data_IF_602958746180
#
_entry.id   IF_602958746180
#
_cell.length_a   1.000
_cell.length_b   1.000
_cell.length_c   1.000
_cell.angle_alpha   90.00
_cell.angle_beta   90.00
_cell.angle_gamma   90.00
#
_symmetry.space_group_name_H-M   'P 1'
#
loop_
_entity.id
_entity.type
_entity.pdbx_description
1 polymer ?
#
# COMPACT_ATOMS: atom_id res chain seq x y z
N UNK A 1 14.67 -10.20 5.75
CA UNK A 1 13.20 -8.94 4.82
C UNK A 1 12.29 -8.91 6.05
N UNK A 2 11.97 -7.82 6.10
CA UNK A 2 10.79 -7.62 7.03
C UNK A 2 10.00 -6.85 6.10
N UNK A 3 8.91 -7.58 5.48
CA UNK A 3 7.98 -7.11 4.91
C UNK A 3 6.32 -6.43 5.65
N UNK A 4 6.62 -5.33 5.86
CA UNK A 4 4.78 -4.61 6.29
C UNK A 4 4.10 -5.41 5.44
N UNK A 5 3.28 -5.62 6.22
CA UNK A 5 1.86 -6.31 5.10
C UNK A 5 1.09 -5.23 6.41
N UNK A 6 0.53 -4.63 5.45
CA UNK A 6 -0.62 -3.34 5.99
C UNK A 6 -1.89 -4.51 5.69
N UNK A 7 -2.38 -5.36 7.04
CA UNK A 7 -3.11 -5.78 6.83
C UNK A 7 -4.90 -4.42 7.12
N UNK A 8 -5.44 -4.56 6.64
CA UNK A 8 -6.72 -3.84 6.79
C UNK A 8 -8.12 -5.47 6.86
N UNK A 9 -7.81 -5.24 8.73
CA UNK A 9 -9.32 -6.61 8.77
C UNK A 9 -10.57 -5.47 9.57
N UNK A 10 -11.53 -5.81 8.51
CA UNK A 10 -12.84 -5.21 8.89
C UNK A 10 -13.32 -6.32 9.76
N UNK A 11 -12.94 -6.32 11.06
CA UNK A 11 -14.13 -7.39 11.87
C UNK A 11 -15.43 -6.78 11.68
N UNK A 12 -16.66 -7.21 11.66
CA UNK A 12 -17.62 -6.86 11.85
C UNK A 12 -18.76 -7.15 13.00
N UNK A 13 -18.31 -6.47 14.30
CA UNK A 13 -19.38 -6.02 14.84
C UNK A 13 -19.25 -4.84 15.20
N UNK A 14 -20.37 -3.53 15.10
CA UNK A 14 -19.92 -2.75 15.52
C UNK A 14 -19.46 -1.62 14.92
N UNK A 15 -19.73 -1.18 13.49
CA UNK A 15 -19.38 0.04 13.21
C UNK A 15 -17.44 0.28 12.80
N UNK A 16 -16.96 -0.58 13.22
CA UNK A 16 -15.57 -0.45 13.12
C UNK A 16 -15.04 -0.72 11.63
N UNK A 17 -13.95 -0.27 11.39
CA UNK A 17 -13.01 -0.25 10.05
C UNK A 17 -11.84 -0.25 11.04
N UNK A 18 -10.78 -1.50 11.18
CA UNK A 18 -9.58 -1.86 11.78
C UNK A 18 -9.07 -1.82 10.52
N UNK A 19 -7.85 -0.76 10.62
CA UNK A 19 -6.81 -0.64 9.91
C UNK A 19 -5.64 -1.62 10.38
N UNK A 20 -5.10 -2.46 10.24
CA UNK A 20 -4.23 -3.16 11.29
C UNK A 20 -3.23 -2.92 10.53
N UNK A 21 -2.04 -2.21 10.62
CA UNK A 21 -0.74 -2.59 9.94
C UNK A 21 0.21 -3.58 10.91
N UNK A 22 -0.41 -4.44 10.32
CA UNK A 22 0.96 -5.64 11.01
C UNK A 22 2.11 -6.06 10.47
N UNK A 23 2.87 -6.28 11.03
CA UNK A 23 4.76 -6.24 10.75
C UNK A 23 4.96 -7.36 10.70
N UNK A 24 5.17 -8.07 9.63
CA UNK A 24 5.61 -9.98 9.71
C UNK A 24 7.46 -10.02 9.83
N UNK A 25 7.97 -10.17 11.01
CA UNK A 25 9.48 -10.12 10.82
C UNK A 25 9.69 -11.40 9.80
N UNK A 26 10.19 -10.40 8.30
CA UNK A 26 10.88 -11.72 7.53
C UNK A 26 12.55 -10.79 7.80
N UNK A 27 13.69 -11.12 8.42
CA UNK A 27 14.70 -10.99 8.59
C UNK A 27 15.48 -10.36 7.23
N UNK A 28 15.22 -8.86 6.78
CA UNK A 28 16.73 -8.81 6.25
C UNK A 28 16.67 -7.37 7.27
N UNK A 29 18.00 -7.31 7.64
CA UNK A 29 18.74 -6.27 8.56
C UNK A 29 18.41 -4.54 8.25
N UNK A 30 18.08 -4.03 9.14
CA UNK A 30 17.71 -2.38 9.14
C UNK A 30 16.98 -1.77 7.83
N UNK A 31 15.93 -1.55 7.35
CA UNK A 31 15.20 -0.67 7.20
C UNK A 31 13.46 -0.65 7.22
N UNK A 32 13.10 -0.86 7.86
CA UNK A 32 11.42 -0.98 7.70
C UNK A 32 10.93 0.41 7.11
N UNK A 33 10.19 0.46 5.95
CA UNK A 33 9.57 1.59 5.55
C UNK A 33 8.35 1.97 6.54
N UNK A 34 7.50 3.11 6.35
CA UNK A 34 6.65 3.78 6.96
C UNK A 34 6.20 4.67 6.41
N UNK A 35 4.39 4.42 6.14
CA UNK A 35 3.71 5.86 5.52
C UNK A 35 3.79 6.83 6.79
N UNK A 36 4.05 7.72 6.74
CA UNK A 36 4.49 8.99 7.99
C UNK A 36 2.96 9.77 7.91
N UNK A 37 2.96 10.11 6.78
CA UNK A 37 1.49 11.23 6.36
C UNK A 37 0.75 10.48 5.05
N UNK A 38 -0.50 11.02 5.04
CA UNK A 38 -0.98 10.99 3.87
C UNK A 38 -2.53 11.65 3.73
N UNK A 39 -2.73 12.14 2.57
CA UNK A 39 -3.59 13.07 2.22
C UNK A 39 -4.14 13.43 0.75
N UNK A 40 -5.85 13.33 0.97
CA UNK A 40 -6.50 13.43 -0.22
C UNK A 40 -7.29 14.55 -0.37
N UNK A 41 -7.86 15.29 -1.41
CA UNK A 41 -8.71 16.17 -1.47
C UNK A 41 -9.28 15.81 -3.12
N UNK A 42 -10.29 16.33 -3.04
CA UNK A 42 -11.44 15.76 -4.57
C UNK A 42 -11.62 14.22 -4.78
N UNK A 43 -11.90 13.92 -3.61
CA UNK A 43 -12.03 11.78 -4.23
C UNK A 43 -13.19 11.81 -3.44
N UNK A 44 -13.91 11.23 -4.23
CA UNK A 44 -15.56 10.72 -3.51
C UNK A 44 -15.83 11.41 -3.37
N UNK A 45 -16.59 11.01 -1.84
CA UNK A 45 -17.47 11.88 -0.79
C UNK A 45 -16.29 12.99 -0.08
N UNK A 46 -15.42 12.84 -0.59
CA UNK A 46 -14.05 13.70 0.10
C UNK A 46 -14.31 14.88 -0.80
N UNK A 47 -14.69 16.23 -0.50
CA UNK A 47 -14.15 17.20 -1.39
C UNK A 47 -13.31 18.20 -0.68
N UNK A 48 -13.37 18.24 0.31
CA UNK A 48 -11.98 18.93 0.99
C UNK A 48 -10.94 18.44 1.35
N UNK A 49 -9.57 18.47 1.82
CA UNK A 49 -8.42 17.51 2.02
C UNK A 49 -8.94 17.11 3.24
N UNK A 50 -8.68 15.97 3.20
CA UNK A 50 -8.18 15.01 4.40
C UNK A 50 -7.15 14.29 5.05
N UNK A 51 -6.26 14.61 5.84
CA UNK A 51 -5.13 14.43 6.16
C UNK A 51 -4.93 13.14 7.21
N UNK A 52 -4.51 12.10 7.59
CA UNK A 52 -3.83 11.25 8.51
C UNK A 52 -2.48 11.30 8.78
N UNK A 53 -2.52 11.93 9.70
CA UNK A 53 -0.58 12.28 10.29
C UNK A 53 -0.33 11.21 11.14
N UNK A 54 0.59 10.42 10.72
CA UNK A 54 0.96 9.21 11.11
C UNK A 54 2.49 9.50 12.50
N UNK A 55 3.17 11.09 12.03
CA UNK A 55 4.14 11.33 12.72
C UNK A 55 4.32 11.57 13.87
N UNK A 56 3.24 12.38 14.57
CA UNK A 56 3.01 12.92 15.67
C UNK A 56 1.99 12.25 16.94
N UNK A 57 2.79 10.89 17.37
CA UNK A 57 2.09 10.34 18.31
C UNK A 57 1.60 11.48 19.65
N UNK A 58 0.27 11.06 20.46
CA UNK A 58 0.40 11.81 21.49
C UNK A 58 0.69 10.94 22.42
N UNK A 59 1.03 11.67 23.61
CA UNK A 59 1.81 10.83 24.57
C UNK A 59 1.10 9.73 25.14
N UNK A 60 0.88 9.16 24.72
CA UNK A 60 0.14 7.84 25.67
C UNK A 60 0.93 6.78 25.97
N UNK A 61 1.09 6.26 27.26
CA UNK A 61 1.82 5.04 27.91
C UNK A 61 0.88 3.73 27.52
N UNK A 62 -0.45 4.02 27.10
CA UNK A 62 -1.02 2.82 26.77
C UNK A 62 -0.41 2.28 25.41
N UNK A 63 -0.56 0.77 24.75
CA UNK A 63 -0.06 0.27 23.99
C UNK A 63 1.35 1.31 23.05
N UNK A 64 2.33 1.16 23.70
CA UNK A 64 3.65 1.62 23.60
C UNK A 64 4.11 0.54 22.40
N UNK A 65 3.58 -0.27 21.72
CA UNK A 65 3.99 -1.26 20.76
C UNK A 65 3.16 -0.85 19.08
N UNK A 66 2.18 0.03 19.58
CA UNK A 66 1.75 0.93 18.53
C UNK A 66 2.52 2.04 17.86
N UNK A 67 3.79 2.50 18.31
CA UNK A 67 4.60 3.53 17.46
C UNK A 67 5.93 2.58 17.79
N UNK A 68 6.89 3.26 16.88
CA UNK A 68 7.88 2.81 16.37
C UNK A 68 8.77 3.97 15.61
N UNK A 69 9.61 4.22 16.47
CA UNK A 69 11.10 5.60 15.67
C UNK A 69 9.58 6.78 15.76
N UNK A 70 8.77 7.33 16.67
CA UNK A 70 7.82 8.12 16.99
C UNK A 70 6.42 7.68 15.69
N UNK A 71 6.35 7.20 14.94
CA UNK A 71 4.90 6.75 13.78
C UNK A 71 4.32 6.07 14.42
N UNK A 72 3.23 6.47 14.07
CA UNK A 72 2.07 5.41 14.64
C UNK A 72 2.29 4.15 13.40
N UNK A 73 1.97 2.79 14.06
CA UNK A 73 2.11 1.82 13.06
C UNK A 73 0.56 1.30 12.98
N UNK A 74 -0.19 1.73 13.73
CA UNK A 74 -1.45 0.86 13.85
C UNK A 74 -2.68 2.46 14.25
N UNK A 75 -3.22 1.89 13.59
CA UNK A 75 -4.44 3.22 13.69
C UNK A 75 -5.37 2.50 13.16
N UNK A 76 -6.69 2.98 14.11
CA UNK A 76 -8.53 3.17 14.02
C UNK A 76 -9.31 3.69 13.80
N UNK A 77 -9.94 3.49 12.47
CA UNK A 77 -10.93 4.55 11.47
C UNK A 77 -12.05 4.44 12.02
N UNK A 78 -13.05 4.90 12.97
CA UNK A 78 -14.13 4.81 13.16
C UNK A 78 -15.30 5.69 12.51
N UNK A 79 -16.13 5.62 12.45
CA UNK A 79 -17.68 6.48 12.09
C UNK A 79 -18.47 5.95 12.01
N UNK A 80 -20.08 6.78 11.55
CA UNK A 80 -21.40 5.79 11.26
C UNK A 80 -21.26 5.20 10.01
N UNK A 81 -22.05 4.96 9.09
CA UNK A 81 -22.29 4.19 8.21
C UNK A 81 -22.50 5.11 7.34
N UNK A 82 -22.02 5.12 6.03
CA UNK A 82 -21.79 6.22 4.77
C UNK A 82 -21.15 7.26 5.57
N UNK A 83 -19.84 7.11 6.36
CA UNK A 83 -19.04 8.64 6.62
C UNK A 83 -17.81 8.30 5.64
N UNK A 84 -17.48 7.59 5.15
CA UNK A 84 -16.01 7.61 3.65
C UNK A 84 -15.06 6.48 3.97
N UNK A 85 -15.59 5.67 5.26
CA UNK A 85 -13.93 4.94 5.99
C UNK A 85 -13.59 4.21 4.84
N UNK A 86 -14.15 3.64 4.17
CA UNK A 86 -13.76 2.38 2.66
C UNK A 86 -13.48 3.49 2.06
N UNK A 87 -13.83 4.76 1.69
CA UNK A 87 -13.38 5.45 0.66
C UNK A 87 -11.75 6.03 0.66
N UNK A 88 -11.44 6.37 2.35
CA UNK A 88 -10.44 6.67 2.89
C UNK A 88 -9.41 5.52 2.58
N UNK A 89 -9.80 4.34 3.11
CA UNK A 89 -8.68 3.50 2.48
C UNK A 89 -8.17 2.80 0.96
N UNK A 90 -9.43 3.26 0.61
CA UNK A 90 -9.30 2.66 -1.47
C UNK A 90 -8.42 4.15 -1.37
N UNK A 91 -8.67 5.69 -0.89
CA UNK A 91 -7.68 6.35 -1.28
C UNK A 91 -6.23 6.48 -1.24
N UNK A 92 -5.95 5.58 0.14
CA UNK A 92 -4.36 5.12 0.49
C UNK A 92 -4.02 4.14 -0.37
N UNK A 93 -4.83 3.35 -0.51
CA UNK A 93 -5.10 2.41 -2.00
C UNK A 93 -4.35 2.66 -3.45
N UNK A 94 -4.73 4.34 -3.95
CA UNK A 94 -4.62 4.83 -5.01
C UNK A 94 -3.46 4.09 -5.58
N UNK A 95 -2.46 4.70 -4.79
CA UNK A 95 -0.87 4.73 -5.16
C UNK A 95 -0.16 3.38 -5.96
N UNK A 96 -1.14 2.35 -5.33
CA UNK A 96 -1.01 0.78 -6.21
C UNK A 96 -1.51 0.68 -7.73
N UNK A 97 -2.33 1.94 -8.10
CA UNK A 97 -2.63 1.59 -9.25
C UNK A 97 -2.12 1.77 -10.28
N UNK A 98 -1.13 3.07 -10.32
CA UNK A 98 -0.21 3.48 -11.26
C UNK A 98 1.90 3.04 -10.85
N UNK A 99 2.28 2.73 -9.60
CA UNK A 99 3.58 2.01 -9.21
C UNK A 99 3.26 0.71 -9.02
N UNK A 100 2.43 -0.41 -9.14
CA UNK A 100 2.02 -1.69 -8.93
C UNK A 100 1.42 -2.27 -9.90
N UNK A 101 1.57 -3.69 -10.44
CA UNK A 101 0.85 -4.00 -11.50
C UNK A 101 -0.58 -4.61 -10.89
N UNK A 102 -0.61 -4.52 -9.79
CA UNK A 102 -2.22 -4.66 -8.83
C UNK A 102 -2.95 -4.13 -9.64
N UNK A 103 -4.40 -4.36 -9.54
CA UNK A 103 -5.59 -3.99 -9.00
C UNK A 103 -6.29 -2.39 -10.27
N UNK A 104 -6.16 -2.77 -11.45
CA UNK A 104 -6.43 -2.24 -12.75
C UNK A 104 -8.07 -2.23 -13.06
N UNK A 105 -8.63 -1.95 -12.01
CA UNK A 105 -10.47 -2.30 -12.24
C UNK A 105 -10.93 -0.79 -13.27
N UNK A 106 -11.56 -0.99 -13.91
CA UNK A 106 -12.01 0.41 -14.66
C UNK A 106 -12.83 0.91 -13.66
N UNK A 107 -13.55 -0.26 -13.12
CA UNK A 107 -15.26 0.40 -12.27
C UNK A 107 -14.58 1.47 -10.82
N UNK A 108 -13.15 1.20 -10.42
CA UNK A 108 -12.43 2.07 -9.36
C UNK A 108 -12.67 3.49 -10.22
N UNK A 109 -12.52 3.91 -11.14
CA UNK A 109 -12.46 4.96 -11.89
C UNK A 109 -14.14 5.54 -12.20
N UNK A 110 -15.39 5.04 -11.49
CA UNK A 110 -16.26 5.63 -11.54
C UNK A 110 -16.73 6.05 -10.35
N UNK A 111 -16.86 7.78 -10.32
CA UNK A 111 -17.43 8.46 -9.10
C UNK A 111 -16.15 8.54 -8.48
N UNK A 112 -14.94 8.58 -9.08
CA UNK A 112 -13.57 9.03 -8.97
C UNK A 112 -13.24 10.43 -7.88
N UNK A 113 -13.78 11.54 -8.66
CA UNK A 113 -13.57 12.99 -8.48
C UNK A 113 -14.84 12.82 -7.30
N UNK A 114 -15.05 13.96 -6.59
CA UNK A 114 -16.26 14.68 -5.68
C UNK A 114 -17.39 14.99 -6.53
N UNK A 115 -18.32 14.84 -6.40
CA UNK A 115 -19.68 15.26 -7.06
C UNK A 115 -19.81 16.34 -7.66
N UNK A 116 -19.81 16.87 -8.28
CA UNK A 116 -20.02 18.26 -8.51
C UNK A 116 -18.55 19.04 -8.73
N UNK A 117 -17.81 18.14 -8.60
CA UNK A 117 -16.04 18.56 -8.64
C UNK A 117 -14.93 18.07 -9.59
N UNK A 118 -15.84 16.88 -10.78
CA UNK A 118 -15.94 16.27 -11.53
C UNK A 118 -14.48 16.53 -12.86
N UNK A 119 -14.82 18.27 -12.64
CA UNK A 119 -14.01 18.64 -13.46
C UNK A 119 -12.26 18.63 -13.44
N UNK A 120 -12.17 18.76 -11.45
CA UNK A 120 -11.10 19.26 -10.75
C UNK A 120 -9.97 17.63 -10.81
N UNK A 121 -8.88 17.83 -10.94
CA UNK A 121 -8.32 16.46 -10.50
C UNK A 121 -8.55 15.98 -9.11
N UNK A 122 -7.97 14.90 -8.53
CA UNK A 122 -8.05 14.43 -7.12
C UNK A 122 -6.30 14.25 -7.01
N UNK A 123 -6.32 15.30 -5.74
CA UNK A 123 -5.13 15.02 -5.63
C UNK A 123 -4.62 14.27 -3.95
N UNK A 124 -3.33 13.53 -4.77
CA UNK A 124 -2.88 12.83 -3.37
C UNK A 124 -1.31 12.92 -3.24
N UNK A 125 -1.03 13.14 -1.51
CA UNK A 125 -0.30 13.51 -1.22
C UNK A 125 0.43 11.93 -0.16
N UNK A 126 1.58 11.81 -0.14
CA UNK A 126 1.83 10.69 0.79
C UNK A 126 3.60 11.07 1.58
N UNK A 127 3.56 11.06 2.38
CA UNK A 127 4.98 11.30 3.04
C UNK A 127 4.86 9.31 3.93
N UNK A 128 6.94 9.16 3.23
CA UNK A 128 7.17 7.74 3.32
C UNK A 128 8.56 8.35 4.87
N UNK A 129 8.88 6.89 5.34
CA UNK A 129 10.54 6.85 5.43
C UNK A 129 10.47 5.67 5.30
N UNK A 130 11.50 5.61 3.95
CA UNK A 130 12.02 4.36 3.47
C UNK A 130 13.74 4.01 3.56
N UNK A 131 14.07 3.19 4.04
CA UNK A 131 15.57 3.22 4.00
C UNK A 131 16.32 4.42 4.58
N UNK A 132 15.83 5.04 5.36
CA UNK A 132 16.30 6.37 6.14
C UNK A 132 16.47 7.82 5.28
N UNK A 133 15.83 7.25 3.80
CA UNK A 133 15.38 8.07 3.52
C UNK A 133 14.05 9.28 3.74
N UNK A 134 13.66 10.03 3.79
CA UNK A 134 12.12 10.93 3.58
C UNK A 134 11.68 11.35 2.00
N UNK A 135 10.43 10.33 1.86
CA UNK A 135 10.00 10.45 0.58
C UNK A 135 8.86 11.41 0.47
N UNK A 136 9.01 12.60 0.22
CA UNK A 136 7.36 12.87 -0.24
C UNK A 136 6.82 12.94 -1.70
N UNK A 137 5.90 11.98 -2.05
CA UNK A 137 5.16 11.55 -3.41
C UNK A 137 3.95 12.28 -3.27
N UNK A 138 3.84 13.36 -4.35
CA UNK A 138 2.03 13.94 -4.33
C UNK A 138 2.12 13.84 -5.79
N UNK A 139 1.03 13.45 -6.25
CA UNK A 139 0.29 13.67 -7.52
C UNK A 139 -1.31 13.91 -7.64
N UNK A 140 -1.60 14.42 -8.67
CA UNK A 140 -2.83 14.69 -9.11
C UNK A 140 -3.81 14.05 -10.16
N UNK A 141 -4.42 13.24 -10.33
CA UNK A 141 -5.04 12.33 -11.22
C UNK A 141 -6.59 12.74 -11.63
N UNK A 142 -6.91 12.46 -12.77
CA UNK A 142 -8.06 12.94 -13.96
C UNK A 142 -8.87 11.72 -13.73
N UNK A 143 -9.87 10.67 -13.47
CA UNK A 143 -10.30 9.80 -14.50
C UNK A 143 -11.21 9.82 -15.72
N UNK A 144 -10.68 9.79 -16.54
CA UNK A 144 -11.00 9.99 -18.22
C UNK A 144 -10.83 8.65 -18.53
N UNK A 145 -12.59 8.32 -19.08
CA UNK A 145 -12.61 6.39 -20.20
C UNK A 145 -12.56 5.34 -19.02
N UNK A 146 -12.72 5.81 -18.05
CA UNK A 146 -12.40 4.73 -17.16
C UNK A 146 -11.00 4.74 -16.67
N UNK A 147 -10.23 5.72 -16.78
CA UNK A 147 -8.56 5.31 -16.44
C UNK A 147 -8.15 6.36 -15.96
N UNK A 148 -7.45 6.46 -14.90
CA UNK A 148 -6.78 7.33 -14.05
C UNK A 148 -5.37 8.40 -14.80
N UNK A 149 -5.59 9.33 -15.56
CA UNK A 149 -4.52 10.21 -15.65
C UNK A 149 -4.23 10.58 -14.74
N UNK A 150 -2.61 10.98 -14.58
CA UNK A 150 -1.85 11.32 -14.15
C UNK A 150 -1.32 12.88 -14.47
N UNK A 151 -1.65 14.02 -14.43
CA UNK A 151 -1.82 15.48 -15.02
C UNK A 151 -0.83 16.15 -14.27
N UNK A 152 -0.36 16.03 -12.47
CA UNK A 152 0.81 16.14 -11.77
C UNK A 152 1.37 15.38 -11.13
N UNK A 153 2.21 15.50 -11.23
CA UNK A 153 3.19 14.30 -10.39
C UNK A 153 4.63 14.93 -9.45
N UNK A 154 5.12 14.72 -8.31
CA UNK A 154 6.05 15.85 -7.61
C UNK A 154 6.96 14.67 -7.11
N UNK A 155 7.70 14.29 -6.78
CA UNK A 155 8.95 13.15 -5.65
C UNK A 155 9.79 13.93 -5.13
N UNK A 156 9.76 14.25 -3.90
CA UNK A 156 10.79 15.09 -3.21
C UNK A 156 11.47 13.51 -2.43
N UNK A 157 13.08 13.86 -2.36
CA UNK A 157 13.57 12.76 -1.48
C UNK A 157 14.61 13.71 -0.88
N UNK A 158 14.59 13.41 0.58
CA UNK A 158 15.68 14.52 2.04
C UNK A 158 15.59 15.72 1.48
N UNK A 159 14.28 16.18 1.27
CA UNK A 159 14.12 17.89 1.13
C UNK A 159 14.78 18.39 -0.52
N UNK A 160 15.16 17.50 -1.38
CA UNK A 160 15.91 17.77 -2.69
C UNK A 160 14.07 16.96 -3.91
N UNK A 161 14.07 18.01 -5.06
CA UNK A 161 13.05 17.91 -5.63
C UNK A 161 14.35 17.05 -6.60
N UNK A 162 13.77 15.74 -6.78
CA UNK A 162 14.19 14.96 -7.59
C UNK A 162 13.24 14.52 -8.93
N UNK A 163 11.87 14.87 -9.08
CA UNK A 163 11.09 14.99 -10.22
C UNK A 163 9.95 16.22 -9.76
N UNK A 164 9.55 16.36 -10.91
CA UNK A 164 8.59 17.61 -11.33
C UNK A 164 8.05 17.38 -12.38
N UNK A 165 6.96 16.92 -12.97
CA UNK A 165 5.92 16.90 -13.79
C UNK A 165 4.82 17.55 -13.42
N UNK A 166 4.51 19.07 -13.98
CA UNK A 166 3.00 19.92 -13.80
C UNK A 166 3.04 20.40 -15.33
N UNK A 167 1.90 20.08 -15.84
CA UNK A 167 1.40 20.81 -17.34
C UNK A 167 2.55 20.82 -18.07
N UNK A 168 3.16 21.66 -18.58
CA UNK A 168 4.48 21.64 -20.01
C UNK A 168 5.73 21.72 -19.35
N UNK A 169 5.44 21.75 -17.85
CA UNK A 169 6.93 21.40 -16.96
C UNK A 169 7.20 20.17 -16.25
N UNK A 170 8.50 19.44 -17.00
CA UNK A 170 8.90 18.14 -16.62
C UNK A 170 10.46 18.42 -16.57
N UNK A 171 10.43 18.43 -15.01
CA UNK A 171 11.96 18.32 -14.53
C UNK A 171 12.55 17.03 -13.41
N UNK A 172 13.53 16.06 -14.07
CA UNK A 172 13.96 15.12 -13.84
C UNK A 172 15.41 15.43 -13.34
N UNK A 173 15.79 15.09 -12.38
CA UNK A 173 17.17 15.35 -11.47
C UNK A 173 18.04 14.08 -12.31
N UNK A 174 19.66 14.43 -12.15
CA UNK A 174 20.45 14.21 -13.26
C UNK A 174 21.14 12.40 -12.52
N UNK A 175 20.34 12.30 -11.81
CA UNK A 175 20.94 11.45 -10.79
C UNK A 175 20.34 9.55 -11.71
N UNK A 176 19.28 10.13 -12.47
CA UNK A 176 18.49 8.96 -13.48
C UNK A 176 19.62 9.55 -14.56
N UNK A 177 20.21 10.02 -14.93
CA UNK A 177 21.08 9.58 -16.07
C UNK A 177 20.73 9.86 -17.47
N UNK A 178 19.34 10.42 -17.79
CA UNK A 178 18.63 10.77 -18.86
C UNK A 178 19.38 12.18 -19.62
N UNK A 179 19.30 11.66 -20.52
CA UNK A 179 19.79 13.20 -21.86
C UNK A 179 18.57 13.99 -21.75
N UNK A 180 18.83 15.47 -21.87
CA UNK A 180 17.73 16.54 -22.20
C UNK A 180 16.97 16.20 -23.41
N UNK A 181 17.45 15.45 -24.40
CA UNK A 181 16.57 15.14 -25.82
C UNK A 181 15.57 13.83 -25.14
N UNK A 182 16.32 13.05 -24.30
CA UNK A 182 15.27 12.08 -23.69
C UNK A 182 13.75 12.88 -23.18
N UNK A 183 14.30 13.41 -22.09
CA UNK A 183 13.41 14.60 -20.94
C UNK A 183 12.48 15.01 -22.13
N UNK A 184 13.01 16.24 -23.24
CA UNK A 184 11.71 16.40 -24.12
C UNK A 184 11.10 15.44 -24.52
N UNK A 185 11.41 14.29 -25.41
CA UNK A 185 10.54 13.73 -25.74
C UNK A 185 9.65 12.62 -24.96
N UNK A 186 9.71 12.71 -23.78
CA UNK A 186 9.20 12.27 -22.63
C UNK A 186 8.12 13.42 -21.88
N UNK A 187 8.66 14.16 -22.30
CA UNK A 187 7.44 15.45 -21.94
C UNK A 187 6.36 15.28 -22.99
N UNK A 188 6.51 15.19 -24.43
CA UNK A 188 5.55 15.48 -25.40
C UNK A 188 4.34 13.80 -25.48
N UNK A 189 4.93 12.91 -24.71
CA UNK A 189 4.48 11.55 -24.81
C UNK A 189 4.07 11.57 -23.75
N UNK A 190 4.43 12.23 -22.20
CA UNK A 190 3.91 11.60 -20.57
C UNK A 190 2.89 12.22 -20.45
N UNK A 191 1.45 12.63 -21.42
CA UNK A 191 0.77 13.76 -21.43
C UNK A 191 -0.09 12.99 -19.67
N UNK A 192 -0.31 11.88 -19.88
CA UNK A 192 -1.03 10.70 -18.58
C UNK A 192 -0.69 9.54 -18.12
N UNK A 193 0.57 9.64 -17.77
CA UNK A 193 1.28 8.36 -17.35
C UNK A 193 2.34 8.60 -16.16
N UNK A 194 2.39 8.03 -15.42
CA UNK A 194 3.41 8.47 -14.44
C UNK A 194 5.23 8.09 -14.84
N UNK A 195 5.75 9.23 -14.47
CA UNK A 195 6.74 9.70 -15.17
C UNK A 195 7.50 8.62 -13.48
N UNK A 196 7.34 8.66 -12.42
CA UNK A 196 7.74 7.77 -11.51
C UNK A 196 7.82 6.10 -11.73
N UNK A 197 6.81 5.64 -12.46
CA UNK A 197 6.67 4.36 -12.77
C UNK A 197 7.90 4.17 -14.04
N UNK A 198 7.67 5.32 -15.04
CA UNK A 198 8.74 5.13 -16.07
C UNK A 198 10.07 5.19 -15.77
N UNK A 199 10.05 5.73 -14.39
CA UNK A 199 11.61 5.76 -14.48
C UNK A 199 12.15 4.22 -13.55
N UNK A 200 11.48 3.61 -12.68
CA UNK A 200 11.40 2.31 -12.74
C UNK A 200 11.50 1.44 -13.16
N UNK A 201 10.52 1.38 -14.36
CA UNK A 201 10.81 0.42 -15.56
C UNK A 201 11.76 0.33 -17.14
N UNK A 202 12.36 1.74 -16.97
CA UNK A 202 13.29 2.04 -17.97
C UNK A 202 14.89 2.23 -17.53
N UNK A 203 14.39 3.06 -16.32
CA UNK A 203 16.21 3.22 -15.67
C UNK A 203 16.61 2.29 -15.13
N UNK A 204 17.94 1.86 -15.08
CA UNK A 204 18.85 1.09 -14.32
C UNK A 204 19.06 1.58 -13.17
N UNK A 205 18.38 1.76 -12.10
CA UNK A 205 18.32 2.14 -10.44
C UNK A 205 19.74 0.91 -9.95
N UNK A 206 20.79 2.07 -9.14
CA UNK A 206 20.94 1.01 -8.17
C UNK A 206 20.28 0.53 -6.87
N UNK A 207 20.96 -1.00 -6.62
CA UNK A 207 20.23 -1.26 -5.38
C UNK A 207 19.74 -0.29 -4.11
N UNK A 208 18.88 -0.30 -3.91
CA UNK A 208 18.36 0.49 -2.65
C UNK A 208 18.42 1.89 -2.85
N UNK A 209 18.25 2.32 -3.97
CA UNK A 209 17.46 3.58 -4.44
C UNK A 209 15.95 3.59 -4.05
N UNK A 210 15.70 4.82 -3.44
CA UNK A 210 14.62 5.42 -2.71
C UNK A 210 13.91 5.04 -4.02
N UNK A 211 13.79 5.30 -4.89
CA UNK A 211 12.62 4.73 -6.16
C UNK A 211 12.36 3.49 -6.17
N UNK A 212 13.34 2.30 -5.90
CA UNK A 212 13.03 0.76 -5.58
C UNK A 212 12.26 0.71 -4.36
N UNK A 213 13.13 1.15 -3.27
CA UNK A 213 12.20 1.24 -2.03
C UNK A 213 10.77 1.69 -1.79
N UNK A 214 10.43 2.66 -2.43
CA UNK A 214 8.99 3.48 -2.49
C UNK A 214 8.44 1.94 -3.65
N UNK A 215 8.71 1.47 -4.81
CA UNK A 215 8.11 0.65 -5.34
C UNK A 215 8.17 -1.27 -4.50
N UNK A 216 9.19 -0.96 -3.97
CA UNK A 216 9.03 -2.42 -3.03
C UNK A 216 8.23 -2.29 -1.65
N UNK A 217 7.59 -1.19 -1.62
CA UNK A 217 6.79 -0.15 -0.28
C UNK A 217 5.06 -0.52 -0.98
N UNK A 218 4.93 -0.35 -1.85
CA UNK A 218 3.62 -0.04 -2.75
C UNK A 218 3.63 -1.58 -3.52
N UNK A 219 4.04 -2.51 -3.69
CA UNK A 219 4.16 -3.43 -3.91
C UNK A 219 3.41 -4.33 -2.89
N UNK A 220 4.17 -4.27 -1.88
CA UNK A 220 3.70 -5.13 -0.04
C UNK A 220 2.40 -4.43 0.28
N UNK A 221 2.06 -3.54 -0.12
CA UNK A 221 0.55 -3.14 0.73
C UNK A 221 -0.31 -3.84 0.17
N UNK A 222 -1.13 -4.42 1.19
CA UNK A 222 -2.61 -5.15 1.83
C UNK A 222 -3.51 -4.84 1.58
N UNK A 223 -4.86 -4.64 0.87
CA UNK A 223 -6.10 -4.21 1.33
C UNK A 223 -7.00 -5.16 1.32
N UNK A 224 -8.24 -5.29 2.33
CA UNK A 224 -9.70 -6.30 2.64
C UNK A 224 -10.34 -5.50 2.33
N UNK A 225 -11.20 -5.91 1.33
CA UNK A 225 -12.82 -5.42 1.58
C UNK A 225 -13.71 -6.62 1.67
N UNK A 226 -13.87 -6.87 2.83
CA UNK A 226 -15.02 -7.59 3.24
C UNK A 226 -15.84 -7.81 3.11
N UNK A 227 -16.64 -6.53 2.44
CA UNK A 227 -18.40 -6.76 2.77
C UNK A 227 -18.40 -6.22 0.94
N UNK A 228 -17.52 -5.87 0.07
CA UNK A 228 -17.87 -5.54 -1.09
C UNK A 228 -17.19 -6.78 -2.17
N UNK A 229 -17.83 -7.81 -2.28
CA UNK A 229 -17.08 -9.05 -2.82
C UNK A 229 -15.88 -10.16 -2.36
N UNK A 230 -15.81 -9.77 -0.70
CA UNK A 230 -14.98 -10.45 -0.31
C UNK A 230 -13.54 -10.26 -1.18
N UNK A 231 -13.34 -9.23 -1.15
CA UNK A 231 -12.08 -9.19 -2.73
C UNK A 231 -10.63 -8.43 -1.21
N UNK A 232 -9.77 -8.83 -1.69
CA UNK A 232 -8.32 -8.65 -1.33
C UNK A 232 -7.64 -7.99 -2.73
N UNK A 233 -7.12 -7.00 -2.30
CA UNK A 233 -5.51 -6.97 -3.28
C UNK A 233 -4.43 -7.16 -2.36
N UNK A 234 -3.64 -8.13 -2.55
CA UNK A 234 -3.27 -9.09 -2.45
C UNK A 234 -1.14 -8.38 -2.27
N UNK A 235 -0.85 -9.27 -1.74
CA UNK A 235 0.75 -9.37 -2.08
C UNK A 235 1.35 -9.36 -3.70
N UNK A 236 2.26 -8.84 -4.05
CA UNK A 236 2.50 -8.94 -5.30
C UNK A 236 2.43 -10.41 -6.47
N UNK A 237 2.19 -9.67 -7.55
CA UNK A 237 1.39 -11.06 -8.43
C UNK A 237 2.81 -11.55 -8.74
N UNK A 238 2.93 -12.86 -8.58
CA UNK A 238 4.00 -13.71 -9.21
C UNK A 238 4.19 -14.15 -7.75
N UNK A 239 3.95 -13.64 -6.69
CA UNK A 239 4.43 -14.52 -5.55
C UNK A 239 3.51 -15.74 -5.52
N UNK A 240 4.30 -16.73 -4.62
CA UNK A 240 3.12 -17.68 -4.49
C UNK A 240 1.67 -17.31 -3.40
N UNK A 241 0.90 -18.28 -3.55
CA UNK A 241 -0.12 -18.73 -2.71
C UNK A 241 0.19 -18.04 -1.27
N UNK A 242 -0.52 -17.35 -0.19
CA UNK A 242 -0.09 -16.92 1.31
C UNK A 242 0.11 -18.44 1.96
N UNK A 243 -0.34 -19.56 2.02
CA UNK A 243 0.04 -21.01 2.13
C UNK A 243 1.28 -21.37 1.75
N UNK A 244 1.87 -21.36 0.44
CA UNK A 244 3.30 -21.50 0.35
C UNK A 244 3.77 -20.46 0.45
N UNK A 245 3.51 -19.33 0.72
CA UNK A 245 5.10 -18.98 1.41
C UNK A 245 5.11 -18.81 2.96
N UNK A 246 3.74 -19.17 3.89
CA UNK A 246 3.85 -19.65 5.17
C UNK A 246 4.52 -20.95 5.06
N UNK A 247 4.51 -21.73 4.32
CA UNK A 247 5.33 -23.31 4.60
C UNK A 247 6.86 -23.04 4.09
N UNK A 248 6.87 -22.09 2.50
CA UNK A 248 8.59 -21.87 2.35
C UNK A 248 9.67 -21.17 3.32
N UNK A 249 8.72 -20.33 4.08
CA UNK A 249 9.23 -19.44 4.59
C UNK A 249 9.44 -19.79 6.77
N UNK A 250 8.86 -21.42 6.52
CA UNK A 250 8.44 -21.77 8.18
C UNK A 250 8.11 -21.10 8.93
N UNK A 251 6.83 -20.11 8.76
CA UNK A 251 6.17 -19.50 9.26
C UNK A 251 4.73 -20.11 9.96
N UNK A 252 5.02 -21.15 10.00
CA UNK A 252 3.14 -22.07 10.57
C UNK A 252 3.40 -21.92 12.10
N UNK A 253 4.59 -21.74 13.05
CA UNK A 253 4.04 -21.22 14.33
C UNK A 253 3.95 -19.77 14.18
N UNK A 254 4.27 -18.31 14.05
CA UNK A 254 4.29 -17.48 14.14
C UNK A 254 2.50 -17.46 13.56
N UNK A 255 2.34 -17.91 12.21
CA UNK A 255 0.80 -18.01 11.81
C UNK A 255 0.03 -18.47 12.49
N UNK A 256 0.08 -19.42 13.38
CA UNK A 256 -0.53 -19.77 14.56
C UNK A 256 -0.85 -19.20 15.67
N UNK A 257 0.71 -18.46 15.91
CA UNK A 257 0.36 -17.45 17.19
C UNK A 257 -0.56 -16.33 16.69
N UNK A 258 -0.38 -15.78 15.68
CA UNK A 258 -1.32 -14.69 15.01
C UNK A 258 -2.75 -15.18 14.78
N UNK A 259 -3.24 -16.17 14.53
CA UNK A 259 -4.49 -16.64 14.81
C UNK A 259 -4.82 -16.90 16.13
N UNK A 260 -3.99 -17.09 17.55
CA UNK A 260 -4.77 -17.67 18.21
C UNK A 260 -5.17 -15.95 18.95
N UNK A 261 -4.46 -15.28 18.72
CA UNK A 261 -4.63 -13.67 19.18
C UNK A 261 -5.55 -13.29 18.49
N UNK A 262 -5.68 -13.26 17.03
CA UNK A 262 -6.59 -12.87 16.78
C UNK A 262 -8.58 -13.59 16.50
N UNK A 263 -7.97 -15.11 16.73
CA UNK A 263 -9.46 -15.44 16.71
C UNK A 263 -9.88 -16.26 18.37
N UNK A 264 -8.96 -16.27 18.82
CA UNK A 264 -8.77 -16.81 20.18
C UNK A 264 -8.94 -18.59 20.25
N UNK A 265 -8.54 -18.93 18.64
CA UNK A 265 -8.29 -20.46 18.74
C UNK A 265 -7.15 -20.91 18.70
N UNK A 266 -7.24 -21.88 18.80
CA UNK A 266 -4.91 -22.62 18.86
C UNK A 266 -5.67 -23.27 17.68
N UNK A 267 -4.66 -22.99 16.70
CA UNK A 267 -4.22 -23.98 15.44
C UNK A 267 -2.60 -24.75 15.61
N UNK A 268 -2.64 -25.82 15.16
CA UNK A 268 -1.61 -26.98 15.10
C UNK A 268 -1.43 -26.81 13.65
N UNK A 269 -0.10 -26.62 12.91
CA UNK A 269 -0.32 -26.67 11.55
C UNK A 269 1.11 -27.60 11.27
N UNK A 270 0.45 -28.60 10.31
CA UNK A 270 1.59 -29.52 9.87
C UNK A 270 2.15 -29.22 8.39
N UNK A 271 3.54 -29.47 8.06
CA UNK A 271 3.69 -29.78 6.72
C UNK A 271 2.81 -30.75 5.50
N UNK A 272 2.82 -30.12 4.20
CA UNK A 272 2.33 -31.00 3.72
C UNK A 272 3.24 -32.19 3.35
N UNK A 273 2.75 -33.51 2.96
CA UNK A 273 2.61 -35.17 3.35
C UNK A 273 3.23 -35.28 2.01
N UNK A 274 2.70 -34.40 0.93
CA UNK A 274 3.00 -34.82 -0.33
C UNK A 274 3.89 -33.78 -1.23
N UNK A 275 4.34 -32.68 -0.35
CA UNK A 275 5.14 -31.70 -1.18
C UNK A 275 4.36 -30.90 -2.16
N UNK A 276 3.26 -30.54 -1.75
CA UNK A 276 2.10 -29.63 -2.11
C UNK A 276 2.05 -28.50 -1.17
N UNK A 277 2.02 -27.44 -1.95
CA UNK A 277 2.22 -26.02 -1.12
C UNK A 277 0.76 -25.90 -0.55
N UNK A 278 0.22 -26.63 0.02
CA UNK A 278 -0.95 -26.87 0.98
C UNK A 278 -0.49 -26.86 2.06
N UNK A 279 -1.21 -25.88 3.39
CA UNK A 279 -0.97 -25.51 5.24
C UNK A 279 -2.20 -26.16 4.95
N UNK A 280 -1.38 -27.34 6.24
CA UNK A 280 -2.68 -28.19 6.56
C UNK A 280 -3.09 -28.00 8.45
N UNK A 281 -4.01 -28.08 8.80
CA UNK A 281 -4.08 -28.14 10.41
C UNK A 281 -4.24 -29.30 10.83
N UNK A 282 -3.76 -29.79 11.81
CA UNK A 282 -3.74 -30.77 12.95
C UNK A 282 -5.20 -30.79 13.09
N UNK A 283 -6.27 -31.57 12.98
CA UNK A 283 -7.64 -31.61 13.99
C UNK A 283 -8.00 -33.06 14.26
N UNK A 284 -7.84 -33.48 15.92
CA UNK A 284 -7.76 -34.64 15.93
C UNK A 284 -6.94 -35.72 15.83
N UNK A 285 -5.64 -35.39 15.47
CA UNK A 285 -4.80 -36.22 14.84
C UNK A 285 -4.72 -36.05 13.30
N UNK A 286 -5.91 -35.72 12.67
CA UNK A 286 -6.45 -35.77 11.00
C UNK A 286 -5.70 -34.37 10.23
N UNK A 287 -5.23 -34.27 9.23
CA UNK A 287 -4.59 -33.55 8.42
C UNK A 287 -6.03 -33.21 7.53
N UNK A 288 -6.30 -31.51 7.67
CA UNK A 288 -6.97 -31.05 6.78
C UNK A 288 -6.73 -29.84 6.26
N UNK A 289 -6.74 -29.63 5.02
CA UNK A 289 -6.55 -28.39 4.30
C UNK A 289 -7.55 -27.34 5.36
N UNK A 290 -6.28 -26.30 5.77
CA UNK A 290 -6.43 -24.91 6.37
C UNK A 290 -7.90 -23.97 5.81
N UNK A 291 -7.61 -24.52 4.34
CA UNK A 291 -8.48 -23.33 3.54
C UNK A 291 -10.43 -24.08 4.19
N UNK A 292 -10.00 -24.96 4.67
CA UNK A 292 -11.32 -25.80 4.90
C UNK A 292 -12.16 -25.59 6.39
N UNK A 293 -10.66 -25.44 7.04
CA UNK A 293 -11.17 -25.04 9.12
C UNK A 293 -11.60 -23.36 9.22
N UNK A 294 -10.95 -22.62 8.31
CA UNK A 294 -10.90 -21.46 8.40
C UNK A 294 -12.17 -20.72 7.66
#
# INVERSE_FOLDING_TARGET
MLVNVLYAVKILRNNFLLVALHTIKISYRNQMGMLTSFSVTNYKGFKNRIEWDLSHPSNYSFNAAAIREGIVKNGIIYGPNGAGKSNFGLAIFDIANHLSHKWKKPDYYLNYACAGHQDMPVDFEYTFVLGGHTLLYNYSKVALELKGNIVREQLIVDGNEVLLKDKDVLNIANEFGLTQTAIENLKESANNISIVNYLLSSVPLPKGHSLLLLRDFVENMLFFRSLDNREFIGLKEGGSNIEEYIITHHLGDDFAAYLKEVSGQDYEFAPSAQGDNVLYCLMDGVRIPFQWVA
#
